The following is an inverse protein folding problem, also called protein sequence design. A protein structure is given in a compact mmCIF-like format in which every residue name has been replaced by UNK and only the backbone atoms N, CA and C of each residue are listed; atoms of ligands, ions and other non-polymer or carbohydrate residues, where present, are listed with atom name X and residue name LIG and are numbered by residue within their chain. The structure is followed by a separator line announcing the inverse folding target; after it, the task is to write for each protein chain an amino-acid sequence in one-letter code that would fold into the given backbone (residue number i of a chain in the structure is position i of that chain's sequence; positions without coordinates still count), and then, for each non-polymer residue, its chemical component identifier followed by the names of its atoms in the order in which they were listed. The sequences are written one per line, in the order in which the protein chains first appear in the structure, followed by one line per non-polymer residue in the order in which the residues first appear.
data_IF_588395167931
#
_entry.id   IF_588395167931
#
_cell.length_a   1.000
_cell.length_b   1.000
_cell.length_c   1.000
_cell.angle_alpha   90.00
_cell.angle_beta   90.00
_cell.angle_gamma   90.00
#
_symmetry.space_group_name_H-M   'P 1'
#
loop_
_entity.id
_entity.type
_entity.pdbx_description
1 polymer ?
#
# COMPACT_ATOMS: atom_id res chain seq x y z
N UNK A 1 -41.74 4.73 -14.89
CA UNK A 1 -40.82 4.76 -15.95
C UNK A 1 -39.68 3.82 -15.81
N UNK A 2 -39.25 3.56 -17.00
CA UNK A 2 -38.53 2.23 -16.61
C UNK A 2 -37.33 3.08 -17.25
N UNK A 3 -36.45 2.84 -16.25
CA UNK A 3 -34.70 3.06 -16.40
C UNK A 3 -34.23 1.70 -16.52
N UNK A 4 -34.19 1.96 -17.71
CA UNK A 4 -32.87 0.27 -18.99
C UNK A 4 -31.32 0.85 -18.69
N UNK A 5 -30.75 0.20 -17.84
CA UNK A 5 -29.51 0.16 -17.19
C UNK A 5 -28.66 -1.01 -18.48
N UNK A 6 -27.98 0.16 -19.61
CA UNK A 6 -27.06 -0.66 -20.43
C UNK A 6 -26.49 -1.57 -20.03
N UNK A 7 -26.11 -2.99 -19.63
CA UNK A 7 -25.44 -4.27 -19.45
C UNK A 7 -24.96 -4.13 -20.71
N UNK A 8 -22.78 -3.45 -20.34
CA UNK A 8 -22.21 -3.61 -20.61
C UNK A 8 -21.87 -5.41 -20.89
N UNK A 9 -22.00 -5.47 -22.29
CA UNK A 9 -21.15 -6.66 -22.41
C UNK A 9 -19.71 -6.76 -22.42
N UNK A 10 -19.45 -7.74 -21.14
CA UNK A 10 -18.13 -7.94 -20.96
C UNK A 10 -17.34 -8.65 -21.41
N UNK A 11 -17.20 -9.03 -22.87
CA UNK A 11 -16.06 -8.98 -23.66
C UNK A 11 -15.30 -7.90 -24.66
N UNK A 12 -14.46 -6.95 -24.01
CA UNK A 12 -13.77 -5.97 -24.82
C UNK A 12 -12.35 -6.58 -24.58
N UNK A 13 -11.90 -8.06 -25.05
CA UNK A 13 -10.98 -8.70 -25.80
C UNK A 13 -10.96 -8.32 -27.20
N UNK A 14 -9.75 -6.94 -27.56
CA UNK A 14 -9.79 -7.08 -29.04
C UNK A 14 -9.25 -8.46 -29.39
N UNK A 15 -9.81 -9.36 -29.79
CA UNK A 15 -8.89 -10.38 -30.08
C UNK A 15 -8.00 -9.86 -31.26
N UNK A 16 -7.05 -10.89 -31.83
CA UNK A 16 -5.94 -10.77 -32.85
C UNK A 16 -6.61 -10.38 -34.06
N UNK A 17 -6.49 -8.90 -34.25
CA UNK A 17 -6.79 -8.36 -35.75
C UNK A 17 -8.09 -7.48 -35.83
N UNK A 18 -8.67 -7.34 -34.45
CA UNK A 18 -9.62 -6.43 -34.96
C UNK A 18 -8.81 -4.91 -35.40
N UNK A 19 -9.19 -4.50 -36.55
CA UNK A 19 -9.15 -2.94 -37.25
C UNK A 19 -9.40 -1.96 -36.11
N UNK A 20 -7.76 -1.39 -36.11
CA UNK A 20 -7.70 -0.43 -34.73
C UNK A 20 -8.50 0.82 -35.03
N UNK A 21 -8.77 0.88 -35.91
CA UNK A 21 -9.46 1.98 -36.53
C UNK A 21 -11.08 1.88 -35.84
N UNK A 22 -11.48 0.76 -36.09
CA UNK A 22 -13.05 0.17 -35.79
C UNK A 22 -13.03 0.62 -34.59
N UNK A 23 -12.30 -0.44 -33.69
CA UNK A 23 -12.81 -0.12 -32.38
C UNK A 23 -12.49 1.50 -31.82
N UNK A 24 -12.47 2.06 -32.49
CA UNK A 24 -12.52 3.41 -31.62
C UNK A 24 -13.47 4.66 -32.26
N UNK A 25 -14.16 4.98 -31.56
CA UNK A 25 -14.81 6.00 -32.09
C UNK A 25 -14.21 7.67 -32.22
N UNK A 26 -13.28 7.39 -32.58
CA UNK A 26 -12.41 8.81 -33.44
C UNK A 26 -12.65 9.51 -34.86
N UNK A 27 -13.28 10.12 -34.99
CA UNK A 27 -13.59 11.00 -35.97
C UNK A 27 -12.88 11.08 -37.65
N UNK A 28 -11.03 11.04 -37.45
CA UNK A 28 -10.49 11.05 -38.37
C UNK A 28 -9.34 9.88 -38.33
N UNK A 29 -9.26 9.00 -39.31
CA UNK A 29 -8.24 8.06 -39.56
C UNK A 29 -6.94 8.57 -39.80
N UNK A 30 -6.82 9.93 -39.95
CA UNK A 30 -5.32 10.64 -40.24
C UNK A 30 -5.07 10.92 -38.47
N UNK A 31 -5.84 11.10 -37.92
CA UNK A 31 -5.53 11.47 -36.31
C UNK A 31 -5.00 10.11 -35.62
N UNK A 32 -5.69 9.15 -35.61
CA UNK A 32 -5.41 8.12 -35.24
C UNK A 32 -4.34 7.37 -35.79
N UNK A 33 -3.93 7.66 -37.31
CA UNK A 33 -2.83 7.31 -37.44
C UNK A 33 -1.52 8.17 -37.16
N UNK A 34 -1.59 9.39 -37.04
CA UNK A 34 -0.79 9.83 -35.86
C UNK A 34 -0.26 9.83 -34.83
N UNK A 35 -1.21 9.14 -34.22
CA UNK A 35 -1.02 8.90 -32.34
C UNK A 35 -0.57 7.61 -32.76
N UNK A 36 -0.96 6.38 -33.05
CA UNK A 36 -0.34 4.79 -33.64
C UNK A 36 1.04 5.10 -34.34
N UNK A 37 1.56 5.98 -34.66
CA UNK A 37 2.96 6.61 -35.02
C UNK A 37 3.87 7.02 -33.75
N UNK A 38 3.59 7.67 -33.16
CA UNK A 38 4.12 8.06 -31.42
C UNK A 38 4.11 7.26 -30.79
N UNK A 39 3.28 5.83 -30.86
CA UNK A 39 3.47 4.75 -29.90
C UNK A 39 3.64 3.54 -30.20
N UNK A 40 4.46 3.91 -31.57
CA UNK A 40 4.81 2.76 -32.30
C UNK A 40 6.48 2.35 -31.64
N UNK A 41 7.12 0.82 -31.80
CA UNK A 41 8.52 1.04 -31.30
C UNK A 41 8.25 0.97 -29.33
N UNK A 42 8.06 2.11 -28.66
CA UNK A 42 7.88 1.64 -27.63
C UNK A 42 6.83 1.32 -26.87
N UNK A 43 5.78 1.53 -27.32
CA UNK A 43 4.74 1.02 -26.59
C UNK A 43 4.01 0.13 -27.65
N UNK A 44 3.61 -0.02 -28.54
CA UNK A 44 3.49 -0.79 -29.84
C UNK A 44 4.35 -1.21 -30.34
N UNK A 45 4.68 -2.01 -31.38
CA UNK A 45 5.11 -2.91 -32.33
C UNK A 45 3.99 -3.55 -33.84
N UNK A 46 4.49 -3.38 -34.96
CA UNK A 46 3.93 -3.36 -36.00
C UNK A 46 4.47 -5.16 -36.09
N UNK A 47 3.13 -5.77 -36.79
CA UNK A 47 3.48 -7.40 -37.05
C UNK A 47 3.03 -7.13 -38.52
N UNK A 48 3.70 -7.45 -39.60
CA UNK A 48 3.45 -7.93 -41.06
C UNK A 48 2.68 -9.15 -40.95
N UNK A 49 1.39 -9.03 -41.77
CA UNK A 49 0.54 -10.15 -42.04
C UNK A 49 1.28 -11.40 -42.17
N UNK A 50 2.10 -11.70 -43.03
CA UNK A 50 3.17 -12.79 -42.68
C UNK A 50 3.35 -13.38 -41.32
N UNK A 51 3.93 -12.54 -40.39
CA UNK A 51 4.24 -13.35 -39.55
C UNK A 51 3.39 -14.12 -38.66
N UNK A 52 2.04 -13.38 -38.46
CA UNK A 52 1.01 -14.11 -37.30
C UNK A 52 0.74 -15.39 -37.53
N UNK A 53 0.56 -15.88 -39.05
CA UNK A 53 0.58 -17.83 -38.89
C UNK A 53 1.29 -18.77 -38.66
N UNK A 54 2.69 -17.90 -37.52
CA UNK A 54 3.68 -18.78 -37.33
C UNK A 54 3.41 -19.51 -35.89
N UNK A 55 2.54 -18.94 -35.04
CA UNK A 55 2.14 -19.64 -33.79
C UNK A 55 1.07 -19.66 -33.46
N UNK A 56 0.34 -20.52 -34.81
CA UNK A 56 -0.49 -21.75 -34.31
C UNK A 56 -0.27 -22.63 -34.35
N UNK A 57 -0.11 -23.58 -33.84
CA UNK A 57 -0.14 -24.83 -33.32
C UNK A 57 -0.68 -25.95 -33.47
N UNK A 58 -1.10 -25.73 -34.85
CA UNK A 58 -2.46 -26.68 -35.56
C UNK A 58 -1.83 -27.32 -36.96
N UNK A 59 -0.80 -28.47 -36.57
CA UNK A 59 -0.26 -29.16 -37.88
C UNK A 59 -1.47 -30.17 -38.36
N UNK A 60 -2.52 -29.39 -39.59
CA UNK A 60 -3.03 -30.17 -40.22
C UNK A 60 -3.71 -29.48 -40.79
N UNK A 61 -3.42 -28.99 -42.10
CA UNK A 61 -4.17 -28.59 -43.72
C UNK A 61 -3.21 -28.06 -44.73
N UNK A 62 -2.81 -28.89 -45.31
CA UNK A 62 -2.58 -28.53 -47.10
C UNK A 62 -3.28 -27.77 -47.67
N UNK A 63 -3.45 -26.60 -47.78
CA UNK A 63 -4.38 -26.41 -48.53
C UNK A 63 -3.70 -24.71 -49.05
N UNK A 64 -3.37 -24.18 -49.81
CA UNK A 64 -2.45 -23.02 -49.88
C UNK A 64 -3.37 -21.74 -49.85
N UNK A 65 -2.92 -21.34 -48.80
CA UNK A 65 -3.62 -19.95 -48.39
C UNK A 65 -2.62 -19.18 -49.26
N UNK A 66 -3.37 -18.17 -49.81
CA UNK A 66 -2.48 -17.16 -50.70
C UNK A 66 -2.92 -16.11 -49.79
N UNK A 67 -1.65 -15.83 -48.59
CA UNK A 67 -1.58 -14.15 -48.19
C UNK A 67 -2.53 -13.60 -49.18
N UNK A 68 -3.90 -12.45 -48.46
CA UNK A 68 -4.28 -11.74 -49.47
C UNK A 68 -3.21 -10.74 -48.68
N UNK A 69 -2.69 -9.75 -49.96
CA UNK A 69 -1.58 -9.00 -49.98
C UNK A 69 -1.99 -7.33 -49.17
N UNK A 70 -3.86 -7.88 -49.11
CA UNK A 70 -4.72 -6.85 -48.58
C UNK A 70 -4.93 -6.80 -46.84
N UNK A 71 -3.96 -7.75 -45.87
CA UNK A 71 -4.61 -8.08 -44.38
C UNK A 71 -3.66 -6.84 -43.98
N UNK A 72 -4.66 -5.75 -43.30
CA UNK A 72 -4.00 -4.60 -42.99
C UNK A 72 -2.53 -5.23 -41.74
N UNK A 73 -2.08 -4.06 -41.71
CA UNK A 73 -0.63 -4.55 -40.56
C UNK A 73 -1.63 -4.42 -39.63
N UNK A 74 -1.06 -5.59 -38.31
CA UNK A 74 -1.22 -5.77 -37.18
C UNK A 74 -0.63 -5.24 -36.20
N UNK A 75 -0.88 -4.74 -35.12
CA UNK A 75 -0.64 -3.71 -34.15
C UNK A 75 -0.42 -4.82 -32.39
N UNK A 76 0.70 -4.86 -32.18
CA UNK A 76 0.62 -5.58 -30.61
C UNK A 76 1.09 -4.69 -29.62
N UNK A 77 0.78 -4.79 -28.53
CA UNK A 77 1.05 -3.67 -26.99
C UNK A 77 2.91 -5.01 -27.25
N UNK A 78 3.62 -3.96 -26.98
CA UNK A 78 5.03 -4.40 -26.15
C UNK A 78 5.08 -4.55 -24.91
N UNK A 79 5.43 -5.22 -23.98
CA UNK A 79 5.79 -5.39 -22.45
C UNK A 79 5.22 -3.54 -21.60
N UNK A 80 5.53 -2.84 -22.43
CA UNK A 80 5.79 -1.07 -21.90
C UNK A 80 4.43 -0.70 -22.16
N UNK A 81 3.73 -1.44 -23.58
CA UNK A 81 2.94 -1.30 -24.02
C UNK A 81 1.03 -1.79 -23.04
N UNK A 82 1.93 -2.80 -22.55
CA UNK A 82 1.07 -3.58 -21.59
C UNK A 82 0.91 -3.07 -20.58
N UNK A 83 2.33 -2.45 -19.43
CA UNK A 83 1.93 -1.95 -18.38
C UNK A 83 1.07 -0.65 -18.46
N UNK A 84 1.16 0.16 -19.66
CA UNK A 84 0.58 1.38 -19.17
C UNK A 84 -1.11 0.99 -19.75
N UNK A 85 -1.01 0.08 -20.53
CA UNK A 85 -2.39 -0.47 -21.15
C UNK A 85 -3.32 -0.59 -19.58
N UNK A 86 -2.64 -1.35 -19.26
CA UNK A 86 -3.50 -2.22 -17.32
C UNK A 86 -3.29 -1.20 -16.82
N UNK A 87 -2.66 -0.09 -16.45
CA UNK A 87 -2.64 1.22 -15.69
C UNK A 87 -3.96 1.99 -15.56
N UNK A 88 -3.87 2.49 -17.02
CA UNK A 88 -5.00 3.33 -17.90
C UNK A 88 -6.60 2.29 -17.99
N UNK A 89 -6.47 0.83 -17.92
CA UNK A 89 -7.88 -0.01 -17.57
C UNK A 89 -8.03 -0.03 -16.03
N UNK A 90 -6.95 0.15 -15.40
CA UNK A 90 -7.14 0.08 -13.50
C UNK A 90 -7.59 1.27 -13.26
N UNK A 91 -7.53 1.98 -14.02
CA UNK A 91 -8.14 4.02 -13.29
C UNK A 91 -6.98 4.78 -13.23
N UNK A 92 -6.04 4.37 -13.06
CA UNK A 92 -4.53 4.57 -12.19
C UNK A 92 -4.45 6.41 -13.16
N UNK A 93 -4.82 6.37 -13.87
CA UNK A 93 -4.83 8.19 -14.64
C UNK A 93 -5.86 8.54 -15.31
N UNK A 94 -7.31 7.71 -15.06
CA UNK A 94 -8.54 8.17 -15.24
C UNK A 94 -9.70 8.21 -14.71
N UNK A 95 -9.60 7.92 -13.34
CA UNK A 95 -10.28 7.81 -12.26
C UNK A 95 -10.21 8.29 -10.78
N UNK A 96 -10.94 8.97 -9.89
CA UNK A 96 -10.80 9.33 -9.51
C UNK A 96 -11.85 8.44 -8.04
N UNK A 97 -12.06 8.40 -7.02
CA UNK A 97 -13.16 7.20 -6.04
C UNK A 97 -12.82 8.29 -5.30
N UNK A 98 -14.63 8.27 -4.66
CA UNK A 98 -14.45 8.91 -3.27
C UNK A 98 -15.75 8.19 -2.92
N UNK A 99 -15.91 7.59 -1.30
CA UNK A 99 -17.02 6.77 -1.26
C UNK A 99 -17.35 7.73 0.21
N UNK A 100 -18.77 7.04 0.57
CA UNK A 100 -18.92 7.14 1.66
C UNK A 100 -18.59 6.57 3.37
N UNK A 101 -18.34 7.02 4.16
CA UNK A 101 -18.03 6.26 5.58
C UNK A 101 -18.18 4.71 5.90
N UNK A 102 -17.40 3.88 5.97
CA UNK A 102 -17.23 2.77 6.46
C UNK A 102 -16.85 2.52 7.92
N UNK A 103 -18.35 2.12 8.90
CA UNK A 103 -17.72 1.63 10.31
C UNK A 103 -16.95 0.53 9.88
N UNK A 104 -16.04 0.44 10.96
CA UNK A 104 -14.57 -1.09 11.04
C UNK A 104 -15.49 -1.37 12.81
N UNK A 105 -14.91 -2.45 12.19
CA UNK A 105 -15.63 -3.09 14.31
C UNK A 105 -14.12 -3.07 15.04
N UNK A 106 -13.25 -2.53 14.66
CA UNK A 106 -12.14 -2.65 15.22
C UNK A 106 -12.35 -1.62 16.87
N UNK A 107 -11.88 -1.80 17.86
CA UNK A 107 -11.38 -0.54 18.38
C UNK A 107 -10.29 0.54 17.93
N UNK A 108 -11.03 1.84 18.50
CA UNK A 108 -9.68 2.41 18.27
C UNK A 108 -8.11 2.48 19.15
N UNK A 109 -7.08 2.54 17.95
CA UNK A 109 -5.89 2.53 18.43
C UNK A 109 -5.25 3.08 19.79
N UNK A 110 -5.65 4.49 19.20
CA UNK A 110 -5.46 5.77 19.93
C UNK A 110 -6.56 6.08 21.42
N UNK A 111 -7.91 5.97 21.62
CA UNK A 111 -8.31 6.36 22.71
C UNK A 111 -9.36 4.79 23.18
N UNK A 112 -9.07 3.85 22.37
CA UNK A 112 -9.96 2.37 22.93
C UNK A 112 -11.20 2.70 22.89
N UNK A 113 -12.13 3.40 21.99
CA UNK A 113 -13.48 3.45 21.25
C UNK A 113 -13.82 2.58 20.75
N UNK A 114 -14.86 1.77 20.65
CA UNK A 114 -15.01 0.43 20.09
C UNK A 114 -16.45 0.54 18.52
N UNK A 115 -16.66 2.11 18.73
CA UNK A 115 -17.66 2.48 17.79
C UNK A 115 -17.31 3.48 16.96
N UNK A 116 -16.23 4.30 16.97
CA UNK A 116 -15.97 5.26 16.68
C UNK A 116 -14.82 5.89 15.39
N UNK A 117 -14.50 3.95 14.85
CA UNK A 117 -13.57 3.77 14.07
C UNK A 117 -14.21 3.44 12.36
N UNK A 118 -13.75 4.36 11.40
CA UNK A 118 -14.29 4.20 10.32
C UNK A 118 -13.26 4.67 9.60
N UNK A 119 -13.87 4.14 7.85
CA UNK A 119 -13.04 4.35 6.65
C UNK A 119 -13.21 5.13 5.86
N UNK A 120 -12.43 6.11 5.12
CA UNK A 120 -13.08 7.03 4.06
C UNK A 120 -12.03 6.84 2.69
N UNK A 121 -12.65 7.05 1.92
CA UNK A 121 -12.22 7.54 0.48
C UNK A 121 -12.30 8.09 0.15
N UNK A 122 -11.29 9.15 -0.35
CA UNK A 122 -11.17 10.43 -1.44
C UNK A 122 -10.22 10.79 -2.13
N UNK A 123 -10.62 10.71 -2.91
CA UNK A 123 -9.29 10.82 -4.24
C UNK A 123 -8.03 9.70 -4.27
N UNK A 124 -9.07 8.41 -4.32
CA UNK A 124 -8.45 7.17 -4.31
C UNK A 124 -7.34 6.54 -2.79
N UNK A 125 -7.04 7.78 -2.06
CA UNK A 125 -6.81 7.31 -0.59
C UNK A 125 -7.83 7.14 0.06
N UNK A 126 -7.56 6.33 1.13
CA UNK A 126 -8.27 5.37 1.79
C UNK A 126 -7.40 6.01 2.98
N UNK A 127 -8.36 6.46 4.04
CA UNK A 127 -7.83 7.04 5.76
C UNK A 127 -9.08 6.45 6.47
N UNK A 128 -8.10 5.92 7.10
CA UNK A 128 -8.94 5.34 9.10
C UNK A 128 -8.62 6.90 10.01
N UNK A 129 -9.61 6.74 10.24
CA UNK A 129 -10.28 7.85 11.44
C UNK A 129 -10.98 7.57 12.36
N UNK A 130 -11.13 8.32 13.41
CA UNK A 130 -12.42 8.04 14.62
C UNK A 130 -12.69 9.29 15.22
N UNK A 131 -14.18 9.19 14.96
CA UNK A 131 -15.32 9.96 15.48
C UNK A 131 -15.05 10.48 16.55
N UNK A 132 -14.77 9.41 17.93
CA UNK A 132 -14.62 9.47 19.27
C UNK A 132 -13.57 11.06 20.16
N UNK A 133 -12.13 10.31 19.32
CA UNK A 133 -11.43 11.36 19.01
C UNK A 133 -10.57 12.17 18.05
N UNK A 134 -11.64 12.29 17.03
CA UNK A 134 -10.96 13.19 15.76
C UNK A 134 -9.88 13.14 15.71
N UNK A 135 -9.23 11.71 15.52
CA UNK A 135 -7.41 11.44 14.85
C UNK A 135 -8.28 10.63 13.95
N UNK A 136 -7.03 11.03 12.86
CA UNK A 136 -6.50 10.06 11.73
C UNK A 136 -5.67 8.78 12.63
N UNK A 137 -5.86 7.51 12.04
CA UNK A 137 -5.04 6.30 12.60
C UNK A 137 -4.26 6.37 11.50
N UNK A 138 -4.64 6.56 10.21
CA UNK A 138 -3.89 6.24 8.88
C UNK A 138 -4.34 7.18 7.64
N UNK A 139 -3.65 6.70 6.18
CA UNK A 139 -3.93 7.36 5.15
C UNK A 139 -2.92 6.54 4.13
N UNK A 140 -4.01 5.78 3.79
CA UNK A 140 -2.59 4.72 2.10
C UNK A 140 -3.32 4.70 1.08
N UNK A 141 -2.81 5.18 0.01
CA UNK A 141 -3.62 5.47 -1.30
C UNK A 141 -3.58 3.38 -1.75
N UNK A 142 -4.92 3.75 -2.34
CA UNK A 142 -5.41 2.39 -3.52
C UNK A 142 -5.84 2.43 -4.80
N UNK A 143 -5.24 1.85 -5.82
CA UNK A 143 -5.76 1.68 -6.95
C UNK A 143 -7.49 2.03 -7.21
N UNK A 144 -7.94 2.77 -8.23
CA UNK A 144 -9.11 3.10 -8.27
C UNK A 144 -9.87 1.33 -8.70
N UNK A 145 -9.35 0.96 -9.53
CA UNK A 145 -10.15 -0.30 -9.82
C UNK A 145 -9.97 -1.46 -8.40
N UNK A 146 -9.64 -1.08 -7.50
CA UNK A 146 -9.39 -1.85 -5.94
C UNK A 146 -10.73 -1.28 -5.56
N UNK A 147 -11.13 -0.16 -5.58
CA UNK A 147 -12.43 0.44 -4.90
C UNK A 147 -13.48 -0.19 -5.98
N UNK A 148 -13.80 0.43 -7.00
CA UNK A 148 -14.93 0.34 -8.25
C UNK A 148 -15.34 -1.72 -8.13
N UNK A 149 -14.62 -2.22 -8.13
CA UNK A 149 -14.97 -3.57 -8.35
C UNK A 149 -15.76 -4.53 -6.69
N UNK A 150 -15.54 -3.66 -6.05
CA UNK A 150 -15.24 -4.25 -4.51
C UNK A 150 -16.69 -3.59 -3.78
N UNK A 151 -17.43 -4.68 -2.74
CA UNK A 151 -18.30 -4.38 -2.31
C UNK A 151 -17.59 -3.18 -1.12
N UNK A 152 -17.84 -2.07 -0.82
CA UNK A 152 -17.49 -0.99 0.41
C UNK A 152 -16.88 -1.77 1.66
N UNK A 153 -18.05 -2.38 2.43
CA UNK A 153 -17.33 -3.43 3.77
C UNK A 153 -16.76 -4.15 3.14
N UNK A 154 -15.90 -4.21 2.36
CA UNK A 154 -14.38 -5.08 2.13
C UNK A 154 -13.58 -4.63 1.36
N UNK A 155 -13.37 -3.04 1.31
CA UNK A 155 -12.19 -2.12 0.91
C UNK A 155 -11.27 -2.35 1.81
N UNK A 156 -11.64 -1.76 3.40
CA UNK A 156 -9.97 -1.98 4.13
C UNK A 156 -9.57 -3.26 4.26
N UNK A 157 -10.29 -4.52 4.14
CA UNK A 157 -9.56 -5.61 3.85
C UNK A 157 -8.69 -5.70 3.01
N UNK A 158 -9.21 -5.12 1.77
CA UNK A 158 -8.52 -5.33 0.58
C UNK A 158 -6.90 -4.13 0.86
N UNK A 159 -6.94 -3.46 1.07
CA UNK A 159 -6.43 -1.90 1.16
C UNK A 159 -5.33 -2.47 2.49
N UNK A 160 -5.91 -3.15 3.39
CA UNK A 160 -4.83 -3.68 4.53
C UNK A 160 -4.02 -4.86 3.61
N UNK A 161 -4.46 -5.67 3.31
CA UNK A 161 -3.50 -6.50 2.66
C UNK A 161 -2.84 -6.17 1.15
N UNK A 162 -3.19 -5.17 0.52
CA UNK A 162 -2.24 -4.44 -0.47
C UNK A 162 -0.73 -4.27 0.18
N UNK A 163 -0.90 -2.95 1.42
CA UNK A 163 0.31 -2.38 2.06
C UNK A 163 0.77 -3.47 2.48
N UNK A 164 0.21 -4.49 3.12
CA UNK A 164 1.13 -5.41 3.87
C UNK A 164 2.37 -6.17 2.95
N UNK A 165 1.42 -6.40 1.79
CA UNK A 165 2.76 -6.86 0.48
C UNK A 165 3.79 -5.97 0.31
N UNK A 166 3.27 -4.77 0.31
CA UNK A 166 3.84 -3.25 -0.63
C UNK A 166 5.27 -3.14 0.62
N UNK A 167 5.02 -3.39 1.80
CA UNK A 167 5.69 -3.39 2.93
C UNK A 167 6.93 -4.41 3.10
N UNK A 168 6.38 -5.57 3.19
CA UNK A 168 6.80 -7.16 2.80
C UNK A 168 7.77 -7.19 1.75
N UNK A 169 7.33 -6.34 0.44
CA UNK A 169 8.08 -6.34 -0.53
C UNK A 169 9.24 -5.07 -0.57
N UNK A 170 9.25 -4.24 0.04
CA UNK A 170 10.11 -3.24 0.85
C UNK A 170 10.87 -3.95 1.65
N UNK A 171 10.66 -4.46 2.38
CA UNK A 171 11.52 -5.02 3.73
C UNK A 171 12.68 -6.01 2.80
N UNK A 172 12.30 -6.88 1.93
CA UNK A 172 12.94 -7.73 1.25
C UNK A 172 13.95 -7.01 0.02
N UNK A 173 13.90 -5.84 -0.38
CA UNK A 173 15.01 -5.19 -0.83
C UNK A 173 14.38 -4.87 -2.39
N UNK A 174 12.94 -5.69 -2.76
CA UNK A 174 12.38 -5.60 -3.94
C UNK A 174 11.29 -4.48 -4.05
N UNK A 175 11.27 -3.19 -5.12
CA UNK A 175 10.53 -2.17 -5.02
C UNK A 175 9.07 -2.61 -6.03
N UNK A 176 8.10 -2.81 -4.94
CA UNK A 176 6.47 -3.62 -5.57
C UNK A 176 5.98 -2.78 -6.69
N UNK A 177 6.53 -1.47 -6.85
CA UNK A 177 6.02 -1.35 -8.19
C UNK A 177 6.95 -1.14 -9.35
N UNK A 178 8.21 -1.43 -9.30
CA UNK A 178 8.81 -1.72 -10.73
C UNK A 178 10.01 -2.55 -10.22
N UNK A 179 10.30 -3.59 -9.75
CA UNK A 179 11.12 -4.56 -9.35
C UNK A 179 12.60 -4.68 -8.89
N UNK A 180 12.65 -2.85 -9.17
CA UNK A 180 13.64 -2.62 -8.42
C UNK A 180 14.59 -2.95 -7.79
N UNK A 181 15.97 -2.78 -7.24
CA UNK A 181 16.39 -2.66 -5.86
C UNK A 181 15.96 -1.49 -4.86
N UNK A 182 15.62 -1.91 -3.65
CA UNK A 182 14.83 -1.62 -2.65
C UNK A 182 15.90 -0.95 -1.44
N UNK A 183 16.24 -0.20 -0.89
CA UNK A 183 16.70 0.06 0.25
C UNK A 183 16.00 0.75 1.49
N UNK A 184 15.79 0.08 2.58
CA UNK A 184 15.60 0.53 3.95
C UNK A 184 16.00 0.86 5.05
N UNK A 185 15.52 1.79 5.75
CA UNK A 185 16.94 1.98 7.22
C UNK A 185 15.56 2.47 8.29
N UNK A 186 16.53 2.56 9.68
CA UNK A 186 15.55 3.35 10.30
C UNK A 186 16.29 4.86 10.47
N UNK A 187 15.21 5.30 10.69
CA UNK A 187 15.46 7.41 10.93
C UNK A 187 14.59 7.82 12.23
N UNK A 188 14.74 8.33 13.17
CA UNK A 188 14.03 9.33 14.18
C UNK A 188 12.65 9.84 13.24
N UNK A 189 11.78 10.09 13.80
CA UNK A 189 10.61 11.08 13.57
C UNK A 189 11.06 12.67 13.39
N UNK A 190 10.67 13.22 12.94
CA UNK A 190 10.80 14.89 12.72
C UNK A 190 9.77 15.23 13.49
N UNK A 191 9.74 16.26 14.45
CA UNK A 191 8.81 16.79 15.12
C UNK A 191 7.82 17.37 14.12
N UNK A 192 8.05 17.69 12.71
CA UNK A 192 6.84 18.43 12.40
C UNK A 192 6.44 17.43 11.31
N UNK A 193 6.63 15.88 11.72
CA UNK A 193 5.75 15.08 11.34
C UNK A 193 4.75 14.21 12.37
N UNK A 194 5.17 14.70 13.13
CA UNK A 194 4.60 14.46 14.63
C UNK A 194 3.34 14.95 15.07
N UNK A 195 3.29 16.26 14.43
CA UNK A 195 2.38 16.78 14.27
C UNK A 195 1.64 17.02 13.39
N UNK A 196 1.16 16.38 12.42
CA UNK A 196 1.06 15.61 10.71
C UNK A 196 -0.44 14.39 11.35
N UNK A 197 -0.06 14.25 12.54
CA UNK A 197 -1.53 13.90 13.16
C UNK A 197 -2.03 14.16 14.30
N UNK A 198 -2.67 15.39 14.29
CA UNK A 198 -3.12 16.78 15.22
C UNK A 198 -3.17 16.09 16.05
N UNK A 199 -2.55 16.60 17.41
CA UNK A 199 -2.94 16.89 18.53
C UNK A 199 -1.72 16.12 19.96
N UNK A 200 -0.85 17.10 19.97
CA UNK A 200 -0.05 16.84 21.25
C UNK A 200 0.23 18.39 21.72
N UNK A 201 -0.98 19.32 22.29
CA UNK A 201 -1.01 20.09 22.84
C UNK A 201 0.40 20.34 24.20
N UNK A 202 1.61 19.83 23.77
CA UNK A 202 2.79 19.80 24.24
C UNK A 202 3.18 21.41 24.95
N UNK A 203 2.56 21.78 25.91
CA UNK A 203 2.87 22.97 26.54
C UNK A 203 4.21 23.21 26.26
N UNK A 204 4.75 24.46 25.59
CA UNK A 204 6.46 24.86 25.99
C UNK A 204 6.83 25.05 27.43
N UNK A 205 6.79 23.83 27.91
CA UNK A 205 7.87 23.79 29.07
C UNK A 205 8.71 22.15 28.48
N UNK A 206 9.78 22.71 27.54
CA UNK A 206 10.76 21.91 27.28
C UNK A 206 11.89 21.59 28.17
N UNK A 207 11.74 20.84 29.08
CA UNK A 207 12.47 20.03 30.31
C UNK A 207 11.65 18.14 30.47
N UNK A 208 12.02 17.57 29.11
CA UNK A 208 11.50 15.89 29.50
C UNK A 208 12.50 15.11 28.24
N UNK A 209 12.91 13.96 28.86
CA UNK A 209 13.74 13.06 28.60
C UNK A 209 12.81 12.36 27.19
N UNK A 210 12.11 13.13 26.72
CA UNK A 210 11.16 11.78 25.16
C UNK A 210 11.32 11.31 24.58
N UNK A 211 11.13 9.88 24.61
CA UNK A 211 11.04 9.00 23.84
C UNK A 211 11.52 9.22 22.10
N UNK A 212 13.14 9.01 21.58
CA UNK A 212 12.96 9.40 20.43
C UNK A 212 12.17 8.78 19.38
N UNK A 213 11.04 8.53 18.83
CA UNK A 213 10.11 8.24 18.30
C UNK A 213 10.72 8.00 17.01
N UNK A 214 10.90 7.06 16.16
CA UNK A 214 11.42 5.95 15.16
C UNK A 214 10.52 5.44 13.65
N UNK A 215 10.96 5.56 12.73
CA UNK A 215 10.34 5.02 11.63
C UNK A 215 11.39 4.22 10.94
N UNK A 216 10.64 3.26 10.02
CA UNK A 216 11.09 2.29 9.19
C UNK A 216 11.26 3.39 7.34
N UNK A 217 11.95 3.35 6.94
CA UNK A 217 11.52 4.09 5.69
C UNK A 217 12.50 3.24 4.89
N UNK A 218 11.89 3.85 3.47
CA UNK A 218 12.20 2.78 2.35
C UNK A 218 12.36 3.29 1.31
N UNK A 219 13.61 3.45 0.42
CA UNK A 219 13.36 3.90 -1.54
C UNK A 219 13.85 3.39 -2.24
N UNK A 220 13.43 3.47 -3.50
CA UNK A 220 13.44 2.98 -4.73
C UNK A 220 14.86 3.36 -4.79
N UNK A 221 15.45 3.00 -5.91
CA UNK A 221 17.07 3.61 -6.51
C UNK A 221 16.47 3.89 -8.26
N UNK A 222 15.46 3.17 -8.48
CA UNK A 222 14.91 3.06 -9.72
C UNK A 222 13.94 3.87 -10.14
N UNK A 223 13.03 4.04 -9.47
CA UNK A 223 11.19 4.37 -9.60
C UNK A 223 10.97 5.89 -8.80
N UNK A 224 11.94 5.82 -7.72
CA UNK A 224 12.14 6.53 -6.75
C UNK A 224 11.01 6.97 -5.61
N UNK A 225 9.77 5.09 -5.91
CA UNK A 225 9.11 5.26 -5.07
C UNK A 225 9.31 5.04 -3.51
N UNK A 226 8.87 5.66 -2.18
CA UNK A 226 9.19 5.82 -0.98
C UNK A 226 7.76 5.11 -0.06
N UNK A 227 8.02 4.54 1.23
CA UNK A 227 7.43 4.06 2.03
C UNK A 227 7.71 4.51 3.08
N UNK A 228 7.35 5.46 4.25
CA UNK A 228 7.13 5.27 5.17
C UNK A 228 6.16 4.16 6.69
N UNK A 229 6.72 3.74 7.49
CA UNK A 229 6.28 3.11 8.31
C UNK A 229 6.62 2.82 9.97
N UNK A 230 5.86 2.69 11.05
CA UNK A 230 6.47 2.20 12.04
C UNK A 230 7.52 0.76 11.72
N UNK A 231 8.48 0.89 12.92
CA UNK A 231 9.71 -0.74 12.21
C UNK A 231 8.63 -1.68 12.54
N UNK A 232 7.66 -1.78 13.70
CA UNK A 232 6.89 -3.08 13.70
C UNK A 232 6.35 -3.38 12.49
N UNK A 233 5.76 -2.73 11.73
CA UNK A 233 4.89 -2.95 10.64
C UNK A 233 5.95 -3.85 9.08
N UNK A 234 7.09 -3.30 9.40
CA UNK A 234 8.13 -3.92 8.53
C UNK A 234 8.67 -5.45 8.91
N UNK A 235 8.35 -5.71 10.27
CA UNK A 235 8.52 -6.98 11.26
C UNK A 235 7.53 -8.35 10.94
N UNK A 236 6.35 -7.52 10.54
CA UNK A 236 5.04 -8.50 10.60
C UNK A 236 5.25 -10.12 9.77
N UNK A 237 6.34 -9.82 9.55
CA UNK A 237 6.18 -11.60 8.28
C UNK A 237 7.87 -11.46 8.80
N UNK A 238 8.05 -11.15 9.82
CA UNK A 238 9.65 -11.88 10.29
C UNK A 238 9.35 -13.31 11.11
N UNK A 239 9.76 -14.04 10.98
CA UNK A 239 9.36 -15.53 11.86
C UNK A 239 9.11 -15.61 13.01
N UNK A 240 10.41 -14.96 13.84
CA UNK A 240 10.26 -14.91 15.09
C UNK A 240 8.75 -14.35 15.86
N UNK A 241 8.63 -13.11 15.17
CA UNK A 241 7.08 -11.93 14.96
C UNK A 241 5.93 -13.22 14.79
N UNK A 242 5.90 -14.17 13.51
CA UNK A 242 4.82 -14.63 13.54
C UNK A 242 4.84 -16.57 14.20
N UNK A 243 5.38 -16.38 14.56
CA UNK A 243 6.10 -17.74 16.06
C UNK A 243 5.33 -16.69 17.39
N UNK A 244 5.76 -16.06 17.58
CA UNK A 244 4.97 -15.09 18.94
C UNK A 244 3.66 -14.76 18.89
N UNK A 245 2.93 -14.27 17.52
CA UNK A 245 1.63 -14.48 17.60
C UNK A 245 1.24 -15.68 17.63
N UNK A 246 1.62 -16.57 16.59
CA UNK A 246 0.60 -17.62 16.50
C UNK A 246 0.60 -18.94 18.06
N UNK A 247 1.63 -18.66 18.85
CA UNK A 247 1.75 -19.01 19.92
C UNK A 247 0.74 -18.15 20.92
N UNK A 248 0.08 -17.18 21.02
CA UNK A 248 -0.89 -16.69 21.55
C UNK A 248 -2.36 -16.98 21.10
N UNK A 249 -2.24 -17.90 19.80
CA UNK A 249 -3.64 -17.98 18.99
C UNK A 249 -4.04 -17.33 18.20
N UNK A 250 -3.16 -15.97 17.68
CA UNK A 250 -3.33 -15.11 17.09
C UNK A 250 -2.70 -15.02 15.54
N UNK A 251 -3.35 -15.09 14.24
CA UNK A 251 -3.42 -15.10 13.09
C UNK A 251 -2.74 -13.30 13.20
N UNK A 252 -1.57 -13.23 13.29
CA UNK A 252 -1.13 -11.58 12.41
C UNK A 252 -1.60 -11.18 11.42
N UNK A 253 -1.65 -12.08 10.32
CA UNK A 253 -2.10 -12.02 8.84
C UNK A 253 -3.48 -11.41 8.79
N UNK A 254 -5.08 -11.47 9.72
CA UNK A 254 -5.84 -11.12 10.19
C UNK A 254 -6.14 -9.86 10.93
N UNK A 255 -5.12 -9.50 12.05
CA UNK A 255 -4.75 -7.86 12.62
C UNK A 255 -4.89 -6.55 11.48
N UNK A 256 -5.32 -6.20 11.38
CA UNK A 256 -5.91 -5.04 10.61
C UNK A 256 -4.50 -4.09 10.74
N UNK A 257 -3.40 -3.49 9.27
CA UNK A 257 -2.81 -2.30 9.72
C UNK A 257 -2.89 -1.55 10.85
N UNK A 258 -4.34 -1.13 10.81
CA UNK A 258 -4.46 0.22 11.68
C UNK A 258 -4.45 -0.14 13.17
N UNK A 259 -5.17 -1.03 13.84
CA UNK A 259 -4.77 -1.73 15.33
C UNK A 259 -3.66 -2.43 15.32
N UNK A 260 -2.96 -3.12 14.95
CA UNK A 260 -1.51 -3.86 15.29
C UNK A 260 -0.52 -3.49 15.60
N UNK A 261 -0.62 -2.00 15.01
CA UNK A 261 0.40 -1.15 15.96
C UNK A 261 0.07 -1.54 17.74
N UNK A 262 -0.74 -1.26 18.03
CA UNK A 262 -1.17 -1.10 19.38
C UNK A 262 -0.45 -2.37 20.31
N UNK A 263 0.05 -3.71 19.74
CA UNK A 263 0.38 -4.62 20.20
C UNK A 263 1.98 -4.49 20.62
N UNK A 264 2.39 -3.17 20.04
CA UNK A 264 4.22 -3.17 19.47
C UNK A 264 4.45 -1.74 20.97
N UNK A 265 5.73 -1.79 20.91
CA UNK A 265 6.38 -0.33 21.86
C UNK A 265 8.25 -0.71 20.98
N UNK A 266 7.92 0.57 20.53
CA UNK A 266 9.87 0.37 19.89
C UNK A 266 10.59 1.48 20.49
N UNK A 267 11.45 0.93 20.97
CA UNK A 267 12.94 2.17 21.37
C UNK A 267 13.58 2.16 21.38
N UNK A 268 14.53 2.97 20.40
CA UNK A 268 16.16 3.28 20.73
C UNK A 268 16.84 2.84 21.75
N UNK A 269 17.88 2.23 21.66
CA UNK A 269 18.65 1.84 22.83
C UNK A 269 19.93 2.15 22.72
N UNK A 270 20.29 2.36 20.85
CA UNK A 270 21.39 3.05 20.78
C UNK A 270 21.56 3.70 19.31
N UNK A 271 22.50 4.81 18.73
CA UNK A 271 22.29 5.80 17.99
C UNK A 271 23.24 5.29 17.14
N UNK A 272 24.82 4.46 17.96
CA UNK A 272 25.59 4.30 17.56
C UNK A 272 26.25 3.01 17.93
N UNK A 273 26.80 1.84 17.78
CA UNK A 273 26.16 1.59 16.87
C UNK A 273 24.22 1.38 16.59
N UNK A 274 23.46 1.65 15.69
CA UNK A 274 22.13 1.54 15.38
C UNK A 274 21.43 0.69 16.30
N UNK A 275 20.57 0.61 16.72
CA UNK A 275 19.42 -0.10 17.62
C UNK A 275 18.58 -0.13 18.13
N UNK A 276 16.98 -0.44 17.57
CA UNK A 276 15.84 -0.45 18.19
C UNK A 276 15.35 -1.28 18.45
N UNK A 277 14.83 -1.25 19.97
CA UNK A 277 14.32 -2.34 20.37
C UNK A 277 12.74 -2.50 20.07
N UNK A 278 12.18 -3.44 19.15
CA UNK A 278 10.46 -3.52 19.44
C UNK A 278 10.33 -4.19 19.69
N UNK A 279 9.04 -3.99 20.40
CA UNK A 279 8.45 -5.09 21.74
C UNK A 279 7.37 -5.59 21.57
N UNK A 280 6.88 -6.69 21.17
CA UNK A 280 5.62 -7.32 21.44
C UNK A 280 5.22 -7.43 22.74
N UNK A 281 3.38 -7.17 22.77
CA UNK A 281 3.17 -7.47 23.82
C UNK A 281 2.10 -8.61 23.68
N UNK A 282 1.34 -9.35 24.22
CA UNK A 282 0.59 -10.15 24.35
C UNK A 282 -0.87 -9.34 24.08
N UNK A 283 -0.92 -10.20 22.80
CA UNK A 283 -1.83 -9.57 21.71
C UNK A 283 -3.61 -9.72 22.64
N UNK A 284 -3.71 -10.89 22.96
CA UNK A 284 -4.54 -11.31 23.91
C UNK A 284 -4.78 -10.94 25.62
N UNK A 285 -3.45 -10.13 26.15
CA UNK A 285 -3.59 -9.63 26.89
C UNK A 285 -4.58 -8.51 26.99
N UNK A 286 -5.94 -8.78 28.09
CA UNK A 286 -6.76 -7.12 28.41
C UNK A 286 -6.76 -7.11 29.83
N UNK A 287 -5.69 -7.81 30.36
CA UNK A 287 -5.38 -7.46 32.05
C UNK A 287 -5.74 -5.93 31.98
N UNK A 288 -6.84 -5.53 33.31
CA UNK A 288 -7.13 -4.04 32.95
C UNK A 288 -6.06 -3.69 34.55
N UNK A 289 -5.66 -4.46 35.37
CA UNK A 289 -4.66 -4.07 36.27
C UNK A 289 -3.54 -3.95 36.61
N UNK A 290 -2.82 -4.83 35.30
CA UNK A 290 -1.37 -5.30 35.13
C UNK A 290 -0.89 -4.87 33.63
N UNK A 291 -1.96 -4.30 32.91
CA UNK A 291 -1.17 -4.52 31.31
C UNK A 291 -0.37 -5.32 30.94
N UNK A 292 -0.64 -5.73 29.08
CA UNK A 292 -0.32 -6.47 28.33
C UNK A 292 1.00 -6.51 28.63
N UNK A 293 1.68 -7.89 28.86
CA UNK A 293 2.97 -8.68 28.77
C UNK A 293 3.74 -8.38 27.59
N UNK A 294 5.11 -8.10 28.03
CA UNK A 294 5.96 -8.54 27.12
C UNK A 294 6.16 -9.79 26.75
N UNK A 295 6.27 -10.46 24.99
CA UNK A 295 6.22 -12.10 24.48
C UNK A 295 7.40 -11.97 24.19
N UNK A 296 7.58 -11.12 23.52
CA UNK A 296 9.16 -11.09 22.28
C UNK A 296 9.45 -9.46 22.24
N UNK A 297 11.05 -10.08 22.46
CA UNK A 297 11.94 -8.49 22.00
C UNK A 297 12.42 -8.60 20.58
N UNK A 298 12.45 -7.84 19.49
CA UNK A 298 13.48 -7.76 18.18
C UNK A 298 14.76 -6.56 18.45
N UNK A 299 15.63 -7.12 18.30
CA UNK A 299 16.44 -6.13 17.95
C UNK A 299 17.06 -5.32 16.52
N UNK A 300 16.83 -4.36 16.09
CA UNK A 300 16.89 -4.14 14.65
C UNK A 300 18.08 -2.86 14.15
N UNK A 301 18.77 -3.31 13.33
CA UNK A 301 19.93 -2.44 13.05
C UNK A 301 19.25 -1.65 12.43
N UNK A 302 20.62 -0.45 12.08
CA UNK A 302 20.03 0.70 11.14
C UNK A 302 19.18 0.31 9.60
N UNK A 303 19.55 -0.70 8.95
CA UNK A 303 19.20 -1.19 8.01
C UNK A 303 18.05 -2.11 8.00
N UNK A 304 17.17 -1.94 9.33
CA UNK A 304 15.94 -2.86 9.30
C UNK A 304 16.33 -4.29 9.28
N UNK A 305 17.80 -4.57 9.22
CA UNK A 305 17.98 -6.26 9.73
C UNK A 305 16.99 -7.00 11.32
N UNK A 306 16.53 -7.70 11.86
CA UNK A 306 16.70 -8.06 12.76
C UNK A 306 18.29 -9.02 13.10
N UNK A 307 18.85 -8.02 14.12
CA UNK A 307 20.14 -8.92 14.45
C UNK A 307 20.02 -9.90 15.20
N UNK A 308 18.67 -9.84 16.34
CA UNK A 308 18.46 -10.59 17.28
C UNK A 308 16.89 -10.68 17.68
N UNK A 309 16.26 -11.81 18.45
CA UNK A 309 15.08 -12.32 18.89
C UNK A 309 15.34 -12.74 19.96
N UNK A 310 14.44 -12.36 21.47
CA UNK A 310 14.21 -12.79 22.76
C UNK A 310 12.78 -13.42 22.92
N UNK A 311 12.59 -14.34 23.16
CA UNK A 311 11.50 -14.50 23.72
C UNK A 311 11.23 -14.40 25.12
N UNK A 312 10.68 -13.62 25.67
CA UNK A 312 9.70 -13.09 26.64
C UNK A 312 9.22 -13.81 27.77
N UNK A 313 9.78 -14.92 28.51
CA UNK A 313 8.67 -15.87 29.56
C UNK A 313 8.24 -14.96 30.31
N UNK A 314 6.95 -15.11 30.88
CA UNK A 314 6.07 -14.76 31.83
C UNK A 314 6.91 -14.58 33.23
N UNK A 315 8.31 -15.48 33.60
CA UNK A 315 8.03 -15.78 35.17
C UNK A 315 9.71 -14.78 35.29
N UNK A 316 10.36 -14.07 34.02
CA UNK A 316 11.58 -13.46 33.97
C UNK A 316 11.79 -12.31 33.79
N UNK A 317 10.91 -11.14 33.71
CA UNK A 317 10.52 -9.95 33.68
C UNK A 317 11.28 -9.29 34.58
N UNK A 318 12.38 -8.57 34.97
CA UNK A 318 12.90 -7.92 35.93
C UNK A 318 12.11 -6.56 35.77
N UNK A 319 11.37 -6.45 37.62
CA UNK A 319 10.77 -5.02 37.27
C UNK A 319 11.54 -3.63 36.77
N UNK A 320 12.42 -3.81 36.26
CA UNK A 320 13.41 -3.05 35.62
C UNK A 320 13.08 -2.40 34.29
N UNK A 321 12.80 -3.04 33.54
CA UNK A 321 12.35 -3.39 32.54
C UNK A 321 10.74 -2.20 32.05
N UNK A 322 10.11 -2.87 33.10
CA UNK A 322 8.51 -2.90 32.74
C UNK A 322 8.18 -1.15 33.36
N UNK A 323 8.96 -0.19 33.62
CA UNK A 323 8.54 1.07 34.16
C UNK A 323 9.69 2.31 33.60
N UNK A 324 8.86 2.93 32.37
CA UNK A 324 9.14 4.55 32.22
C UNK A 324 8.35 4.30 30.85
N UNK A 325 7.08 4.56 30.55
CA UNK A 325 6.35 5.35 29.58
C UNK A 325 6.17 4.86 28.34
N UNK A 326 4.82 6.00 27.57
CA UNK A 326 3.72 5.41 26.97
C UNK A 326 4.46 5.41 25.36
N UNK A 327 5.26 4.84 24.89
CA UNK A 327 5.79 4.81 23.64
C UNK A 327 4.63 3.80 22.60
N UNK A 328 2.88 3.94 22.98
CA UNK A 328 2.42 3.06 21.84
C UNK A 328 2.92 3.99 20.78
N UNK A 329 2.50 3.05 19.63
CA UNK A 329 2.56 2.75 17.92
C UNK A 329 1.18 3.40 17.82
N UNK A 330 0.81 4.63 17.13
CA UNK A 330 0.30 4.92 16.52
C UNK A 330 0.42 4.55 15.07
N UNK A 331 -0.64 3.83 13.84
CA UNK A 331 -0.52 3.20 12.94
C UNK A 331 -0.13 4.28 11.87
N UNK A 332 1.09 5.16 12.10
CA UNK A 332 1.29 5.77 10.72
C UNK A 332 2.08 4.71 9.58
N UNK A 333 1.35 4.41 8.66
CA UNK A 333 1.70 3.77 7.75
C UNK A 333 1.20 5.19 6.28
N UNK A 334 2.37 6.00 5.91
CA UNK A 334 1.98 6.69 4.95
C UNK A 334 2.99 6.29 4.02
N UNK A 335 2.12 5.93 3.00
CA UNK A 335 2.90 5.86 1.40
C UNK A 335 3.23 7.55 1.26
N UNK A 336 4.77 8.37 1.10
CA UNK A 336 4.52 9.31 1.45
C UNK A 336 4.89 9.90 -0.46
N UNK A 337 4.60 8.75 -1.21
CA UNK A 337 3.78 9.70 -2.60
C UNK A 337 2.32 9.89 -2.37
N UNK A 338 1.65 9.94 -1.40
CA UNK A 338 0.20 9.93 -1.08
C UNK A 338 -0.06 11.47 -0.75
N UNK A 339 0.81 12.28 -0.56
CA UNK A 339 0.87 13.91 0.65
C UNK A 339 0.38 14.58 -0.88
N UNK A 340 -0.62 14.74 -1.13
CA UNK A 340 -1.17 16.22 -1.69
C UNK A 340 -1.31 17.67 -1.25
N UNK A 341 -0.16 17.39 -1.13
CA UNK A 341 0.20 18.89 -0.49
C UNK A 341 -0.71 19.74 -1.53
N UNK A 342 -1.55 19.95 -1.08
CA UNK A 342 -2.58 21.01 -2.15
C UNK A 342 -2.61 22.46 -1.64
N UNK A 343 -1.98 23.56 -2.53
CA UNK A 343 -1.87 24.96 -1.93
C UNK A 343 -3.29 25.24 -2.12
N UNK A 344 -3.53 25.96 -0.64
CA UNK A 344 -4.81 26.69 -0.45
C UNK A 344 -4.85 28.13 -1.46
N UNK A 345 -5.54 28.22 -2.87
CA UNK A 345 -5.69 29.22 -3.66
C UNK A 345 -7.17 29.95 -2.43
N UNK A 346 -6.48 31.32 -2.37
CA UNK A 346 -7.06 32.03 -1.79
C UNK A 346 -7.58 32.77 -2.87
N UNK A 347 -8.17 32.67 -3.36
CA UNK A 347 -8.68 33.17 -4.73
C UNK A 347 -9.50 34.72 -3.87
N UNK A 348 -8.66 35.91 -3.75
CA UNK A 348 -8.81 37.31 -3.83
C UNK A 348 -9.14 37.57 -5.23
N UNK A 349 -10.39 38.47 -5.00
CA UNK A 349 -11.10 39.09 -6.65
C UNK A 349 -10.77 40.09 -6.44
N UNK A 350 -10.35 40.97 -7.85
CA UNK A 350 -10.14 42.31 -8.12
C UNK A 350 -10.87 42.65 -9.42
#
# INVERSE_FOLDING_TARGET
MSDDVPTGDGSRDPGPGTDVDEATDVDTTAGFAYHLRQLTDAFVRKVPASDAAADGDDAASDQGSTADADEPDRYELTDAGRRVARAVAAGTYTASVDTEPVALDDDCPICGDPEGLHATVADNVTRVGCDACERDVLALPFPPSGYATRDPERVPDAVDRHHRRRIASFADGVCPDCGGSATGHVEPVDEDDRNGVAGTDTSADADTDEPLGVRARFACEACTATLACPVSLALLDHPAVVAAYHDHGVDVRERALWTVGVDWRERVLSTDPWCVRATLRDPTDDDPDGGPRDVLAAYVGRDLTVVDTDRLDAAGASAADAAADDGAITADAEDADATDDAPADDGTPA
#
